data_IF_287022764043
#
_entry.id   IF_287022764043
#
_cell.length_a   1.000
_cell.length_b   1.000
_cell.length_c   1.000
_cell.angle_alpha   90.00
_cell.angle_beta   90.00
_cell.angle_gamma   90.00
#
_symmetry.space_group_name_H-M   'P 1'
#
loop_
_entity.id
_entity.type
_entity.pdbx_description
1 polymer ?
#
# COMPACT_ATOMS: atom_id res chain seq x y z
N UNK A 1 15.21 5.15 -11.64
CA UNK A 1 15.41 6.74 -11.16
C UNK A 1 15.13 7.59 -9.75
N UNK A 2 16.00 8.28 -9.39
CA UNK A 2 15.34 8.75 -8.43
C UNK A 2 14.55 10.16 -8.11
N UNK A 3 13.04 9.57 -8.00
CA UNK A 3 12.01 10.55 -7.80
C UNK A 3 12.20 11.66 -7.09
N UNK A 4 11.59 12.81 -8.07
CA UNK A 4 11.85 13.80 -6.92
C UNK A 4 11.73 14.25 -5.77
N UNK A 5 12.14 14.94 -5.10
CA UNK A 5 11.84 15.41 -3.60
C UNK A 5 10.49 15.09 -3.32
N UNK A 6 9.76 16.18 -3.62
CA UNK A 6 7.94 16.46 -4.18
C UNK A 6 7.28 15.64 -4.37
N UNK A 7 7.31 14.60 -4.98
CA UNK A 7 6.73 13.55 -5.70
C UNK A 7 7.15 12.35 -4.47
N UNK A 8 7.76 12.03 -3.51
CA UNK A 8 7.98 11.20 -2.93
C UNK A 8 7.26 11.82 -1.74
N UNK A 9 7.53 12.82 -1.01
CA UNK A 9 6.45 13.89 -0.14
C UNK A 9 5.03 13.65 -0.08
N UNK A 10 4.87 13.84 -1.52
CA UNK A 10 3.19 14.05 -2.09
C UNK A 10 2.83 12.71 -1.96
N UNK A 11 3.22 11.32 -2.10
CA UNK A 11 3.26 9.87 -2.24
C UNK A 11 3.07 9.40 -0.68
N UNK A 12 4.37 10.04 0.06
CA UNK A 12 4.09 9.31 1.37
C UNK A 12 2.59 10.18 2.13
N UNK A 13 2.57 11.53 1.46
CA UNK A 13 1.26 11.79 2.58
C UNK A 13 0.20 11.76 1.57
N UNK A 14 0.02 11.23 1.06
CA UNK A 14 -1.28 10.64 -0.11
C UNK A 14 -1.72 8.97 0.63
N UNK A 15 -0.82 8.68 0.83
CA UNK A 15 -0.58 6.73 1.55
C UNK A 15 -1.01 7.08 2.96
N UNK A 16 -0.66 8.21 3.72
CA UNK A 16 -0.83 8.41 4.98
C UNK A 16 -2.33 9.24 4.93
N UNK A 17 -2.97 9.41 4.50
CA UNK A 17 -4.64 9.90 4.19
C UNK A 17 -5.81 9.20 4.19
N UNK A 18 -4.87 8.48 3.05
CA UNK A 18 -6.15 7.08 2.66
C UNK A 18 -6.11 6.17 4.04
N UNK A 19 -5.35 5.95 4.60
CA UNK A 19 -4.64 4.79 5.95
C UNK A 19 -5.68 5.43 7.23
N UNK A 20 -5.75 6.56 7.01
CA UNK A 20 -6.92 7.09 7.92
C UNK A 20 -7.71 7.65 7.74
N UNK A 21 -8.55 7.13 6.50
CA UNK A 21 -9.90 7.41 6.14
C UNK A 21 -10.10 8.86 5.40
N UNK A 22 -8.88 9.86 5.64
CA UNK A 22 -9.23 10.94 5.91
C UNK A 22 -9.24 11.70 3.91
N UNK A 23 -9.48 10.41 3.39
CA UNK A 23 -10.20 10.42 2.03
C UNK A 23 -10.47 9.20 1.95
N UNK A 24 -11.62 8.79 0.97
CA UNK A 24 -12.17 7.27 0.17
C UNK A 24 -11.58 7.29 -0.57
N UNK A 25 -10.83 6.15 -0.71
CA UNK A 25 -10.45 5.40 -2.00
C UNK A 25 -11.60 5.78 -3.38
N UNK A 26 -12.33 6.05 -3.39
CA UNK A 26 -13.78 6.25 -4.29
C UNK A 26 -13.38 7.45 -4.94
N UNK A 27 -12.98 8.25 -3.95
CA UNK A 27 -12.83 9.73 -4.70
C UNK A 27 -11.27 9.83 -5.50
N UNK A 28 -10.50 8.96 -5.41
CA UNK A 28 -9.49 8.60 -5.91
C UNK A 28 -9.63 8.17 -7.03
N UNK A 29 -10.54 7.66 -7.26
CA UNK A 29 -10.68 6.84 -8.54
C UNK A 29 -11.69 7.43 -9.12
N UNK A 30 -12.62 8.26 -8.69
CA UNK A 30 -13.32 9.64 -9.33
C UNK A 30 -12.18 10.56 -9.91
N UNK A 31 -11.42 10.99 -9.06
CA UNK A 31 -10.60 11.62 -9.64
C UNK A 31 -9.28 10.93 -10.73
N UNK A 32 -8.85 9.86 -10.90
CA UNK A 32 -9.05 9.15 -11.50
C UNK A 32 -9.23 8.76 -13.10
N UNK A 33 -10.38 8.69 -12.92
CA UNK A 33 -11.20 8.95 -14.15
C UNK A 33 -11.38 9.85 -14.63
N UNK A 34 -11.36 10.99 -13.72
CA UNK A 34 -11.26 12.28 -14.65
C UNK A 34 -10.00 12.79 -15.72
N UNK A 35 -8.83 12.45 -14.82
CA UNK A 35 -7.66 12.38 -15.57
C UNK A 35 -7.36 11.48 -16.68
N UNK A 36 -8.20 9.97 -16.92
CA UNK A 36 -8.13 9.46 -17.75
C UNK A 36 -9.06 10.63 -19.22
N UNK A 37 -10.28 10.70 -18.66
CA UNK A 37 -11.51 11.68 -19.70
C UNK A 37 -10.65 12.37 -20.69
N UNK A 38 -9.49 13.36 -19.45
CA UNK A 38 -8.73 14.64 -19.72
C UNK A 38 -7.58 14.28 -21.02
N UNK A 39 -7.15 12.82 -21.15
CA UNK A 39 -6.46 11.94 -21.93
C UNK A 39 -5.10 12.12 -21.41
N UNK A 40 -4.99 12.14 -19.81
CA UNK A 40 -3.93 11.86 -19.18
C UNK A 40 -3.67 10.62 -18.25
N UNK A 41 -3.67 9.30 -19.35
CA UNK A 41 -3.81 7.93 -18.71
C UNK A 41 -2.61 7.85 -17.80
N UNK A 42 -1.19 8.29 -17.98
CA UNK A 42 -0.46 7.89 -17.65
C UNK A 42 -0.46 8.06 -15.40
N UNK A 43 -0.96 9.57 -15.62
CA UNK A 43 -1.40 10.06 -14.19
C UNK A 43 -2.60 9.69 -13.54
N UNK A 44 -3.78 9.23 -14.11
CA UNK A 44 -4.44 8.41 -14.05
C UNK A 44 -4.09 7.07 -13.57
N UNK A 45 -3.60 6.67 -14.29
CA UNK A 45 -2.65 5.00 -14.19
C UNK A 45 -1.85 5.57 -12.45
N UNK A 46 -1.12 6.17 -12.48
CA UNK A 46 -0.29 6.62 -11.32
C UNK A 46 -0.80 6.60 -9.92
N UNK A 47 -2.33 6.92 -10.45
CA UNK A 47 -2.85 7.44 -9.34
C UNK A 47 -3.64 5.75 -8.41
N UNK A 48 -4.05 5.37 -9.13
CA UNK A 48 -4.77 3.97 -9.28
C UNK A 48 -3.98 2.77 -8.62
N UNK A 49 -2.51 2.82 -9.21
CA UNK A 49 -1.50 2.03 -8.19
C UNK A 49 -1.73 2.66 -6.87
N UNK A 50 -1.26 4.41 -6.54
CA UNK A 50 -1.44 4.73 -5.00
C UNK A 50 -2.87 4.19 -4.28
N UNK A 51 -3.52 3.50 -4.89
CA UNK A 51 -4.69 2.96 -3.96
C UNK A 51 -4.19 1.50 -3.66
N UNK A 52 -3.45 1.08 -4.66
CA UNK A 52 -2.69 -0.55 -4.21
C UNK A 52 -1.99 -0.57 -3.00
N UNK A 53 -0.74 0.45 -3.45
CA UNK A 53 0.54 0.55 -2.74
C UNK A 53 0.02 1.01 -1.20
N UNK A 54 -1.35 2.06 -0.83
CA UNK A 54 -1.66 2.28 0.40
C UNK A 54 -2.30 1.54 1.31
N UNK A 55 -3.00 0.53 0.59
CA UNK A 55 -3.48 -0.54 1.07
C UNK A 55 -2.31 -2.30 1.49
N UNK A 56 -1.13 -1.85 0.59
CA UNK A 56 0.10 -2.35 0.88
C UNK A 56 0.17 -2.46 2.42
N UNK A 57 0.32 -3.72 3.16
CA UNK A 57 1.29 -3.77 4.14
C UNK A 57 2.67 -3.40 4.46
N UNK A 58 3.00 -2.48 5.03
CA UNK A 58 4.22 -1.90 5.27
C UNK A 58 5.57 -3.05 5.74
N UNK A 59 6.79 -2.74 5.49
CA UNK A 59 7.64 -3.77 5.19
C UNK A 59 7.85 -4.31 6.74
N UNK A 60 7.57 -3.33 7.59
CA UNK A 60 7.97 -3.03 9.25
C UNK A 60 6.76 -4.49 9.44
N UNK A 61 5.59 -4.18 9.07
CA UNK A 61 3.86 -5.16 9.43
C UNK A 61 4.55 -6.72 8.44
N UNK A 62 5.01 -6.78 7.50
CA UNK A 62 5.45 -8.04 6.77
C UNK A 62 6.48 -8.71 7.52
N UNK A 63 7.67 -7.89 8.03
CA UNK A 63 8.69 -8.35 8.70
C UNK A 63 8.39 -9.17 10.43
N UNK A 64 7.03 -8.24 10.86
CA UNK A 64 6.58 -8.57 11.79
C UNK A 64 5.71 -9.82 11.73
N UNK A 65 5.09 -10.02 10.93
CA UNK A 65 4.03 -11.09 10.61
C UNK A 65 4.80 -12.41 9.92
N UNK A 66 6.19 -12.53 9.49
CA UNK A 66 6.57 -13.30 9.26
C UNK A 66 7.57 -13.79 10.39
N UNK A 67 8.04 -12.85 11.09
CA UNK A 67 8.91 -12.97 12.58
C UNK A 67 7.47 -14.15 13.26
N UNK A 68 6.05 -13.71 13.40
CA UNK A 68 5.27 -14.01 14.26
C UNK A 68 5.09 -15.57 13.75
N UNK A 69 4.68 -15.74 12.39
CA UNK A 69 4.94 -17.24 11.75
C UNK A 69 6.27 -18.04 12.23
N UNK A 70 7.19 -17.35 12.29
CA UNK A 70 8.93 -18.37 12.57
C UNK A 70 8.35 -18.75 14.25
N UNK A 71 7.74 -18.41 14.58
CA UNK A 71 7.81 -18.83 16.52
C UNK A 71 5.97 -19.41 16.17
N UNK A 72 5.42 -19.84 15.77
CA UNK A 72 4.35 -20.68 15.82
C UNK A 72 4.96 -22.26 15.56
N UNK A 73 4.91 -22.76 16.83
CA UNK A 73 5.88 -23.78 17.42
C UNK A 73 4.62 -25.20 16.67
N UNK A 74 5.27 -25.61 15.60
CA UNK A 74 4.47 -27.09 15.84
C UNK A 74 4.08 -27.78 17.08
N UNK A 75 2.81 -27.91 16.88
CA UNK A 75 1.84 -28.45 18.19
C UNK A 75 1.99 -29.88 17.63
N UNK A 76 2.91 -31.04 18.50
CA UNK A 76 2.29 -32.03 18.55
C UNK A 76 3.50 -32.89 17.49
N UNK A 77 5.15 -33.29 18.31
CA UNK A 77 5.63 -34.81 17.98
C UNK A 77 6.31 -34.75 18.92
N UNK A 78 5.65 -36.44 19.83
CA UNK A 78 5.62 -36.95 20.59
C UNK A 78 7.19 -37.47 20.66
N UNK A 79 8.42 -36.79 21.35
CA UNK A 79 9.31 -37.84 21.73
C UNK A 79 9.25 -39.28 22.01
N UNK A 80 8.54 -40.47 20.93
CA UNK A 80 8.81 -41.55 21.73
C UNK A 80 10.31 -42.50 22.32
N UNK A 81 10.21 -42.54 23.61
CA UNK A 81 11.61 -43.31 24.19
C UNK A 81 11.24 -44.87 23.69
#
# INVERSE_FOLDING_TARGET
MDQPLAERMLRAFLTQMIRTEAVDPDDIQDAADRLERDGDIEAAHAMRCLIVEANAPEQSEWLADRARARFHAIDGGKADD
#
